data_IF_542205859885
#
_entry.id   IF_542205859885
#
_cell.length_a   1.000
_cell.length_b   1.000
_cell.length_c   1.000
_cell.angle_alpha   90.00
_cell.angle_beta   90.00
_cell.angle_gamma   90.00
#
_symmetry.space_group_name_H-M   'P 1'
#
loop_
_entity.id
_entity.type
_entity.pdbx_description
1 polymer ?
#
# COMPACT_ATOMS: atom_id res chain seq x y z
N UNK A 1 -14.67 -18.22 -10.90
CA UNK A 1 -14.43 -18.79 -9.84
C UNK A 1 -12.59 -18.86 -9.65
N UNK A 2 -11.74 -19.37 -8.55
CA UNK A 2 -10.65 -19.05 -8.62
C UNK A 2 -10.42 -20.65 -9.12
N UNK A 3 -9.32 -20.72 -9.55
CA UNK A 3 -8.72 -22.03 -10.34
C UNK A 3 -7.76 -22.83 -9.56
N UNK A 4 -7.39 -24.04 -8.91
CA UNK A 4 -6.29 -24.49 -8.73
C UNK A 4 -4.99 -24.72 -9.49
N UNK A 5 -3.70 -24.35 -9.19
CA UNK A 5 -2.68 -24.50 -9.53
C UNK A 5 -1.60 -25.19 -9.03
N UNK A 6 -1.31 -25.56 -7.76
CA UNK A 6 -0.77 -25.83 -6.95
C UNK A 6 -1.34 -27.31 -6.56
N UNK A 7 -0.09 -28.69 -6.86
CA UNK A 7 -0.98 -29.71 -6.21
C UNK A 7 -0.15 -30.25 -4.55
N UNK A 8 0.73 -29.52 -3.86
CA UNK A 8 1.23 -28.96 -2.79
C UNK A 8 -0.07 -28.80 -2.11
N UNK A 9 -0.39 -29.02 -0.54
CA UNK A 9 -0.96 -28.72 0.32
C UNK A 9 0.53 -27.83 0.98
N UNK A 10 -0.03 -26.56 1.93
CA UNK A 10 1.04 -25.84 2.06
C UNK A 10 0.80 -25.80 3.65
N UNK A 11 0.66 -26.24 5.03
CA UNK A 11 1.02 -26.06 6.40
C UNK A 11 1.27 -24.36 6.38
N UNK A 12 0.12 -23.84 7.32
CA UNK A 12 0.51 -22.45 7.80
C UNK A 12 0.45 -22.08 9.49
N UNK A 13 1.25 -21.93 9.59
CA UNK A 13 1.84 -21.24 10.91
C UNK A 13 0.92 -20.12 11.18
N UNK A 14 0.72 -19.63 12.51
CA UNK A 14 0.31 -18.66 12.77
C UNK A 14 1.93 -17.29 13.02
N UNK A 15 0.99 -16.37 12.77
CA UNK A 15 2.43 -15.09 12.53
C UNK A 15 2.91 -14.96 11.46
N UNK A 16 2.45 -15.65 10.77
CA UNK A 16 3.30 -15.51 9.38
C UNK A 16 2.60 -15.39 8.29
N UNK A 17 3.01 -14.36 7.50
CA UNK A 17 2.58 -13.90 5.57
C UNK A 17 2.77 -15.23 4.72
N UNK A 18 2.18 -15.87 3.78
CA UNK A 18 2.05 -16.81 3.01
C UNK A 18 2.14 -15.90 1.58
N UNK A 19 3.24 -15.99 0.61
CA UNK A 19 2.54 -15.66 -0.73
C UNK A 19 3.67 -16.12 -2.00
N UNK A 20 3.38 -16.12 -2.52
CA UNK A 20 3.70 -16.48 -3.85
C UNK A 20 5.35 -15.31 -4.84
N UNK A 21 6.34 -16.10 -4.39
CA UNK A 21 7.81 -15.29 -4.82
C UNK A 21 7.31 -14.79 -6.24
N UNK A 22 8.43 -14.01 -6.73
CA UNK A 22 8.53 -14.28 -8.38
C UNK A 22 9.39 -14.81 -9.03
N UNK A 23 10.20 -16.07 -8.12
CA UNK A 23 10.81 -17.13 -8.38
C UNK A 23 9.65 -18.38 -8.86
N UNK A 24 8.60 -17.90 -8.68
CA UNK A 24 7.99 -19.33 -8.66
C UNK A 24 7.18 -20.16 -7.63
N UNK A 25 8.06 -20.15 -6.22
CA UNK A 25 8.06 -20.70 -4.92
C UNK A 25 7.35 -19.72 -3.80
N UNK A 26 6.92 -20.94 -2.60
CA UNK A 26 5.86 -20.06 -2.36
C UNK A 26 7.22 -19.87 -0.66
N UNK A 27 6.74 -18.72 -0.04
CA UNK A 27 7.66 -18.29 0.85
C UNK A 27 6.64 -17.84 1.95
N UNK A 28 6.92 -18.35 3.24
CA UNK A 28 6.68 -17.39 4.57
C UNK A 28 7.60 -15.86 5.07
N UNK A 29 6.94 -15.42 5.26
CA UNK A 29 7.56 -14.16 6.52
C UNK A 29 6.78 -13.99 7.49
N UNK A 30 7.45 -13.82 8.29
CA UNK A 30 6.93 -13.26 9.36
C UNK A 30 6.37 -12.22 9.84
N UNK A 31 5.13 -12.04 10.16
CA UNK A 31 4.29 -10.83 10.52
C UNK A 31 5.01 -9.88 11.57
N UNK A 32 4.57 -8.50 11.67
CA UNK A 32 5.07 -7.58 12.63
C UNK A 32 4.79 -8.09 13.99
N UNK A 33 3.53 -8.78 14.69
CA UNK A 33 3.63 -9.60 15.70
C UNK A 33 4.74 -10.60 16.09
N UNK A 34 5.06 -11.42 15.20
CA UNK A 34 6.51 -12.30 15.50
C UNK A 34 7.46 -11.63 15.05
N UNK A 35 8.20 -11.34 15.99
CA UNK A 35 9.35 -10.09 16.17
C UNK A 35 10.37 -11.81 15.95
N UNK A 36 10.53 -13.13 16.46
CA UNK A 36 11.66 -13.49 16.30
C UNK A 36 11.62 -14.71 14.82
N UNK A 37 10.54 -14.61 14.24
CA UNK A 37 10.31 -15.80 13.14
C UNK A 37 11.25 -14.86 11.91
N UNK A 38 11.70 -15.74 10.89
CA UNK A 38 12.66 -15.24 9.72
C UNK A 38 12.14 -15.94 8.28
N UNK A 39 11.90 -15.49 7.28
CA UNK A 39 11.72 -15.78 5.94
C UNK A 39 12.38 -17.16 5.58
N UNK A 40 11.39 -17.65 4.88
CA UNK A 40 11.78 -19.05 4.45
C UNK A 40 11.33 -19.66 3.30
N UNK A 41 11.65 -20.57 2.61
CA UNK A 41 10.75 -21.06 1.82
C UNK A 41 9.84 -22.12 1.89
N UNK A 42 8.78 -22.50 1.60
CA UNK A 42 7.76 -23.29 1.62
C UNK A 42 7.32 -24.08 0.89
N UNK A 43 7.46 -25.59 0.95
CA UNK A 43 7.54 -26.36 -0.56
C UNK A 43 8.30 -26.12 -1.30
N UNK A 44 8.36 -27.52 -2.36
CA UNK A 44 9.43 -27.68 -3.44
C UNK A 44 8.39 -27.00 -5.14
N UNK A 45 7.41 -26.88 -5.04
CA UNK A 45 6.86 -27.04 -6.42
C UNK A 45 6.75 -25.13 -6.74
N UNK A 46 7.04 -25.64 -8.03
CA UNK A 46 7.31 -24.01 -8.75
C UNK A 46 6.39 -23.97 -9.57
N UNK A 47 5.61 -22.78 -9.37
CA UNK A 47 4.33 -21.94 -10.05
C UNK A 47 4.96 -20.92 -10.90
N UNK A 48 4.28 -21.66 -12.41
CA UNK A 48 4.31 -20.72 -13.25
C UNK A 48 3.18 -19.50 -13.39
N UNK A 49 3.71 -18.35 -13.46
CA UNK A 49 2.53 -17.28 -13.26
C UNK A 49 2.22 -16.62 -14.93
N UNK A 50 0.76 -16.72 -15.00
CA UNK A 50 0.21 -16.25 -16.17
C UNK A 50 0.32 -14.87 -16.26
N UNK A 51 0.16 -13.55 -17.19
CA UNK A 51 -0.49 -12.04 -17.07
C UNK A 51 -1.45 -11.83 -17.13
N UNK A 52 -1.62 -11.41 -15.53
CA UNK A 52 -3.53 -11.00 -15.54
C UNK A 52 -4.65 -11.94 -14.65
N UNK A 53 -3.69 -12.69 -14.13
CA UNK A 53 -3.53 -13.19 -12.49
C UNK A 53 -2.98 -13.17 -11.18
N UNK A 54 -4.10 -13.32 -10.80
CA UNK A 54 -3.77 -13.03 -9.24
C UNK A 54 -3.20 -14.32 -8.35
N UNK A 55 -2.36 -14.93 -7.96
CA UNK A 55 -1.94 -16.16 -7.41
C UNK A 55 -2.08 -15.51 -5.82
N UNK A 56 -2.88 -16.44 -4.98
CA UNK A 56 -2.82 -16.67 -3.72
C UNK A 56 -2.80 -17.95 -3.24
N UNK A 57 -2.80 -18.05 -1.98
CA UNK A 57 -2.96 -19.04 -1.16
C UNK A 57 -4.37 -19.60 -0.56
N UNK A 58 -4.90 -20.31 -0.79
CA UNK A 58 -6.60 -20.33 -0.26
C UNK A 58 -6.69 -21.08 1.03
N UNK A 59 -7.77 -21.00 1.60
CA UNK A 59 -7.84 -21.63 3.35
C UNK A 59 -7.52 -22.87 3.35
N UNK A 60 -6.97 -23.63 2.17
CA UNK A 60 -7.12 -24.84 2.41
C UNK A 60 -5.25 -25.27 2.41
N UNK A 61 -4.85 -24.26 1.75
CA UNK A 61 -3.57 -24.27 1.72
C UNK A 61 -2.62 -24.52 0.28
N UNK A 62 -3.82 -24.62 -0.52
CA UNK A 62 -2.99 -24.57 -2.04
C UNK A 62 -3.02 -23.30 -2.82
N UNK A 63 -2.40 -22.77 -3.87
CA UNK A 63 -2.23 -22.22 -4.38
C UNK A 63 -2.91 -22.21 -5.95
N UNK A 64 -3.79 -20.91 -5.32
CA UNK A 64 -4.97 -20.66 -6.84
C UNK A 64 -4.85 -19.61 -7.35
N UNK A 65 -5.08 -19.39 -8.65
CA UNK A 65 -4.95 -18.06 -9.46
C UNK A 65 -6.61 -17.48 -9.53
N UNK A 66 -6.97 -16.50 -9.96
CA UNK A 66 -7.95 -16.14 -10.64
C UNK A 66 -7.77 -14.43 -11.19
N UNK A 67 -8.60 -14.37 -12.03
CA UNK A 67 -8.68 -13.25 -12.86
C UNK A 67 -8.25 -11.74 -12.39
N UNK A 68 -7.62 -11.43 -12.14
CA UNK A 68 -7.13 -9.95 -12.35
C UNK A 68 -7.68 -9.06 -12.42
N UNK A 69 -9.32 -8.11 -11.79
CA UNK A 69 -9.93 -7.39 -12.13
C UNK A 69 -9.19 -6.09 -12.21
N UNK A 70 -8.28 -5.93 -12.92
CA UNK A 70 -7.27 -3.99 -13.49
C UNK A 70 -8.16 -3.37 -13.13
N UNK A 71 -9.75 -3.23 -12.98
CA UNK A 71 -10.32 -1.76 -13.69
C UNK A 71 -11.78 -2.26 -12.81
N UNK A 72 -11.71 -2.25 -11.49
CA UNK A 72 -12.60 -2.16 -10.17
C UNK A 72 -13.29 -1.45 -10.23
N UNK A 73 -14.79 -1.35 -10.20
CA UNK A 73 -15.89 -0.51 -10.18
C UNK A 73 -15.92 0.71 -10.25
N UNK A 74 -16.26 1.91 -11.31
CA UNK A 74 -16.09 2.82 -10.87
C UNK A 74 -15.79 3.75 -9.53
N UNK A 75 -15.15 3.88 -9.21
CA UNK A 75 -15.05 4.77 -7.88
C UNK A 75 -14.19 5.85 -8.55
N UNK A 76 -15.10 6.95 -8.64
CA UNK A 76 -15.14 7.72 -9.82
C UNK A 76 -14.73 7.66 -11.63
N UNK A 77 -16.03 7.66 -12.46
CA UNK A 77 -15.54 7.55 -14.12
C UNK A 77 -15.02 8.79 -14.67
N UNK A 78 -13.77 8.50 -14.54
CA UNK A 78 -12.40 9.57 -14.82
C UNK A 78 -13.48 9.65 -16.50
N UNK A 79 -14.97 10.35 -16.91
CA UNK A 79 -15.06 11.18 -17.63
C UNK A 79 -14.35 12.62 -17.34
N UNK A 80 -13.51 12.84 -18.59
CA UNK A 80 -12.22 13.88 -18.54
C UNK A 80 -12.92 15.05 -18.34
N UNK A 81 -12.34 15.48 -17.17
CA UNK A 81 -13.11 16.84 -16.35
C UNK A 81 -11.95 17.30 -17.33
N UNK A 82 -12.55 17.90 -18.08
CA UNK A 82 -11.74 18.91 -19.12
C UNK A 82 -11.51 20.01 -17.73
N UNK A 83 -10.27 20.75 -17.64
CA UNK A 83 -9.90 21.61 -16.79
C UNK A 83 -10.34 22.65 -17.43
N UNK A 84 -11.61 23.23 -16.65
CA UNK A 84 -11.88 24.84 -16.90
C UNK A 84 -10.63 25.49 -16.71
N UNK A 85 -10.61 26.28 -17.85
CA UNK A 85 -8.97 27.17 -17.24
C UNK A 85 -9.36 27.97 -16.41
N UNK A 86 -8.68 28.06 -15.11
CA UNK A 86 -8.42 29.08 -14.31
C UNK A 86 -7.77 30.38 -15.03
N UNK A 87 -8.84 31.31 -14.75
CA UNK A 87 -9.07 32.43 -15.18
C UNK A 87 -8.16 33.18 -14.63
N UNK A 88 -6.86 34.08 -14.95
CA UNK A 88 -5.88 34.63 -14.63
C UNK A 88 -6.10 35.95 -13.33
N UNK A 89 -5.49 36.09 -12.78
CA UNK A 89 -5.32 37.48 -11.65
C UNK A 89 -5.71 38.45 -11.60
N UNK A 90 -7.26 38.87 -10.99
CA UNK A 90 -7.28 40.55 -10.71
C UNK A 90 -6.32 40.80 -9.54
N UNK A 91 -5.48 41.77 -10.16
CA UNK A 91 -3.94 41.98 -8.89
C UNK A 91 -5.17 43.32 -8.63
N UNK A 92 -4.16 44.42 -7.93
CA UNK A 92 -5.17 45.32 -7.07
C UNK A 92 -5.73 45.40 -5.79
N UNK A 93 -5.21 45.72 -4.65
CA UNK A 93 -4.83 46.94 -4.69
C UNK A 93 -4.44 47.18 -2.58
N UNK A 94 -2.95 47.52 -2.07
CA UNK A 94 -2.41 48.10 -0.96
C UNK A 94 -2.51 49.02 -0.39
N UNK A 95 -3.23 48.49 1.22
CA UNK A 95 -2.85 49.91 2.46
C UNK A 95 -2.57 48.73 3.39
N UNK A 96 -1.07 49.15 3.74
CA UNK A 96 -0.45 49.87 4.77
C UNK A 96 -1.03 49.79 5.77
N UNK A 97 -0.36 48.95 6.71
CA UNK A 97 -0.04 49.89 8.25
C UNK A 97 0.47 49.10 8.99
N UNK A 98 2.08 49.08 8.90
CA UNK A 98 2.81 49.59 9.79
C UNK A 98 3.18 48.30 11.15
N UNK A 99 3.99 47.39 10.43
CA UNK A 99 5.14 46.87 11.62
C UNK A 99 5.57 47.78 12.78
N UNK A 100 4.87 47.15 14.00
CA UNK A 100 5.99 47.31 15.41
C UNK A 100 5.83 45.96 15.85
N UNK A 101 6.73 45.55 16.46
CA UNK A 101 6.83 44.38 17.60
C UNK A 101 6.76 42.71 17.61
N UNK A 102 8.03 42.85 16.67
CA UNK A 102 9.42 41.93 16.72
C UNK A 102 10.04 42.68 18.02
N UNK A 103 10.36 42.28 18.80
CA UNK A 103 11.38 43.02 19.91
C UNK A 103 10.66 43.52 20.79
N UNK A 104 10.16 43.05 21.86
CA UNK A 104 10.36 43.39 23.82
C UNK A 104 10.32 41.87 24.10
N UNK A 105 11.70 41.95 24.63
CA UNK A 105 12.05 41.58 25.83
C UNK A 105 12.17 40.20 26.78
N UNK A 106 12.64 39.22 26.67
CA UNK A 106 13.78 38.70 27.16
C UNK A 106 14.34 39.67 28.26
N UNK A 107 13.09 40.08 29.54
CA UNK A 107 13.89 41.03 30.43
C UNK A 107 12.04 40.62 31.75
N UNK A 108 12.16 39.46 32.32
CA UNK A 108 11.67 39.08 33.31
C UNK A 108 11.83 37.71 34.11
N UNK A 109 13.30 37.36 34.12
CA UNK A 109 13.57 37.68 35.78
C UNK A 109 13.14 37.38 36.98
N UNK A 110 13.14 36.15 37.31
CA UNK A 110 13.45 36.21 39.31
C UNK A 110 12.63 36.91 39.54
N UNK A 111 11.50 36.28 40.50
CA UNK A 111 10.29 35.99 41.42
C UNK A 111 9.65 35.60 41.59
N UNK A 112 9.41 34.19 42.36
CA UNK A 112 9.60 33.67 43.59
C UNK A 112 9.92 32.07 43.64
#
# INVERSE_FOLDING_TARGET
MPQRVSSERIDRDDGYLYYLGKDGHVWKTPMKMNTRGRKAKVGSEKIEREEGFLYYIDGNGYVVRTKMNRGGRARGSGAKRKAAARRPARKAMKSKSRSAKSARSSAKKRRR
#
